data_IF_211710909046
#
_entry.id   IF_211710909046
#
_cell.length_a   1.000
_cell.length_b   1.000
_cell.length_c   1.000
_cell.angle_alpha   90.00
_cell.angle_beta   90.00
_cell.angle_gamma   90.00
#
_symmetry.space_group_name_H-M   'P 1'
#
loop_
_entity.id
_entity.type
_entity.pdbx_description
1 polymer ?
#
# COMPACT_ATOMS: atom_id res chain seq x y z
N UNK A 1 -21.09 -19.71 58.05
CA UNK A 1 -21.67 -18.63 56.78
C UNK A 1 -20.69 -17.61 56.35
N UNK A 2 -20.12 -16.76 57.26
CA UNK A 2 -18.82 -15.94 56.28
C UNK A 2 -17.69 -16.65 55.68
N UNK A 3 -17.44 -18.05 55.62
CA UNK A 3 -16.32 -18.56 54.63
C UNK A 3 -16.91 -18.68 53.56
N UNK A 4 -18.24 -18.94 53.05
CA UNK A 4 -18.83 -19.41 51.98
C UNK A 4 -18.97 -17.91 51.35
N UNK A 5 -19.19 -17.34 51.36
CA UNK A 5 -19.43 -16.17 50.73
C UNK A 5 -18.52 -15.13 50.44
N UNK A 6 -17.11 -15.45 51.20
CA UNK A 6 -16.08 -14.98 50.41
C UNK A 6 -15.15 -15.74 49.33
N UNK A 7 -15.12 -17.31 49.42
CA UNK A 7 -15.49 -18.19 48.54
C UNK A 7 -16.35 -17.76 47.49
N UNK A 8 -17.18 -17.54 47.56
CA UNK A 8 -18.09 -17.46 45.84
C UNK A 8 -17.75 -15.65 45.45
N UNK A 9 -17.21 -14.99 46.49
CA UNK A 9 -16.86 -13.61 45.62
C UNK A 9 -15.89 -13.53 45.28
N UNK A 10 -14.54 -14.49 45.81
CA UNK A 10 -13.44 -15.01 44.96
C UNK A 10 -13.56 -15.83 43.52
N UNK A 11 -14.47 -16.70 43.79
CA UNK A 11 -15.01 -17.41 42.32
C UNK A 11 -15.41 -16.58 41.52
N UNK A 12 -15.94 -15.72 42.04
CA UNK A 12 -17.20 -14.70 41.09
C UNK A 12 -15.80 -13.45 40.35
N UNK A 13 -15.13 -12.84 41.43
CA UNK A 13 -13.98 -12.17 40.77
C UNK A 13 -12.86 -12.80 39.55
N UNK A 14 -12.29 -13.53 39.90
CA UNK A 14 -11.55 -14.70 39.44
C UNK A 14 -12.44 -15.18 38.10
N UNK A 15 -13.74 -15.59 37.86
CA UNK A 15 -14.21 -15.66 36.68
C UNK A 15 -14.48 -14.53 35.68
N UNK A 16 -14.85 -13.54 36.02
CA UNK A 16 -14.85 -12.13 35.95
C UNK A 16 -13.96 -11.82 35.14
N UNK A 17 -12.30 -11.43 36.10
CA UNK A 17 -11.16 -11.18 35.49
C UNK A 17 -11.00 -11.91 34.50
N UNK A 18 -10.95 -13.61 34.57
CA UNK A 18 -10.68 -14.73 33.22
C UNK A 18 -11.50 -14.21 31.98
N UNK A 19 -12.52 -13.75 32.44
CA UNK A 19 -13.82 -13.45 31.28
C UNK A 19 -13.00 -12.27 30.09
N UNK A 20 -12.53 -10.96 31.35
CA UNK A 20 -12.18 -10.03 30.71
C UNK A 20 -10.61 -10.12 29.98
N UNK A 21 -10.01 -11.19 30.15
CA UNK A 21 -8.65 -11.45 29.84
C UNK A 21 -8.97 -12.41 28.39
N UNK A 22 -9.86 -13.19 28.36
CA UNK A 22 -9.87 -13.68 26.93
C UNK A 22 -9.86 -13.34 25.71
N UNK A 23 -9.86 -14.33 24.98
CA UNK A 23 -8.70 -13.76 23.34
C UNK A 23 -10.18 -13.42 22.69
N UNK A 24 -11.46 -13.61 22.89
CA UNK A 24 -12.62 -13.55 22.65
C UNK A 24 -12.80 -12.28 22.52
N UNK A 25 -12.22 -11.20 23.51
CA UNK A 25 -13.00 -9.59 23.46
C UNK A 25 -11.62 -9.25 22.89
N UNK A 26 -10.83 -9.78 22.02
CA UNK A 26 -9.87 -8.53 21.31
C UNK A 26 -10.81 -8.79 19.66
N UNK A 27 -9.98 -7.75 19.44
CA UNK A 27 -10.19 -7.16 17.68
C UNK A 27 -9.01 -6.96 17.31
N UNK A 28 -8.83 -7.66 16.24
CA UNK A 28 -7.27 -7.35 15.14
C UNK A 28 -8.47 -6.24 13.84
N UNK A 29 -6.91 -5.77 13.84
CA UNK A 29 -7.59 -4.08 12.90
C UNK A 29 -6.06 -4.37 11.93
N UNK A 30 -6.42 -4.85 10.78
CA UNK A 30 -5.39 -4.23 9.64
C UNK A 30 -5.30 -2.53 9.53
N UNK A 31 -4.08 -2.04 10.01
CA UNK A 31 -3.60 -0.86 9.32
C UNK A 31 -2.53 -1.24 8.05
N UNK A 32 -3.04 -0.69 6.74
CA UNK A 32 -1.85 -0.32 5.77
C UNK A 32 -1.39 0.48 5.82
N UNK A 33 -0.36 0.83 5.16
CA UNK A 33 0.47 1.74 5.13
C UNK A 33 -0.12 2.69 4.18
N UNK A 34 -1.14 2.17 3.06
CA UNK A 34 -1.44 2.79 2.16
C UNK A 34 -2.82 2.27 1.55
N UNK A 35 -3.86 2.87 1.34
CA UNK A 35 -5.24 3.18 0.88
C UNK A 35 -5.26 2.44 -0.63
N UNK A 36 -4.25 2.72 -1.24
CA UNK A 36 -4.41 2.28 -2.69
C UNK A 36 -3.29 1.88 -3.26
N UNK A 37 -3.09 0.67 -4.04
CA UNK A 37 -1.57 0.46 -4.65
C UNK A 37 -1.94 0.11 -6.02
N UNK A 38 -0.34 0.45 -6.66
CA UNK A 38 -0.99 -0.03 -8.41
C UNK A 38 -0.62 -1.53 -8.22
N UNK A 39 -0.61 -1.64 -9.04
CA UNK A 39 -0.90 -3.11 -9.45
C UNK A 39 0.20 -3.96 -9.71
N UNK A 40 0.68 -4.62 -9.08
CA UNK A 40 2.15 -5.44 -9.01
C UNK A 40 3.19 -4.38 -7.84
N UNK A 41 2.73 -3.71 -7.34
CA UNK A 41 3.11 -2.90 -5.82
C UNK A 41 3.29 -3.68 -4.92
N UNK A 42 4.27 -3.40 -3.72
CA UNK A 42 4.17 -3.95 -2.78
C UNK A 42 3.26 -3.54 -1.66
N UNK A 43 1.82 -4.63 -1.33
CA UNK A 43 1.02 -3.78 -0.02
C UNK A 43 2.16 -4.19 1.44
N UNK A 44 1.65 -3.17 1.90
CA UNK A 44 2.67 -3.61 3.26
C UNK A 44 2.03 -2.81 4.16
N UNK A 45 1.90 -3.19 5.33
CA UNK A 45 0.84 -2.36 6.20
C UNK A 45 1.29 -3.70 8.31
N UNK A 46 0.64 -3.38 9.30
CA UNK A 46 0.22 -4.45 9.88
C UNK A 46 -0.56 -4.64 10.76
N UNK A 47 -1.15 -5.43 11.22
CA UNK A 47 -1.94 -6.02 12.02
C UNK A 47 -1.70 -5.92 13.50
N UNK A 48 -3.13 -5.08 13.64
CA UNK A 48 -2.91 -4.21 15.05
C UNK A 48 -3.85 -4.77 16.03
N UNK A 49 -3.60 -5.67 17.37
CA UNK A 49 -4.56 -6.19 18.39
C UNK A 49 -5.02 -5.22 19.07
N UNK A 50 -6.44 -4.72 19.27
CA UNK A 50 -7.21 -3.64 19.95
C UNK A 50 -6.74 -3.82 21.78
N UNK A 51 -6.28 -4.84 22.42
CA UNK A 51 -5.32 -4.60 23.19
C UNK A 51 -3.97 -5.35 23.48
N UNK A 52 -3.03 -4.86 23.64
CA UNK A 52 -1.86 -6.02 23.54
C UNK A 52 -1.32 -5.61 25.01
N UNK A 53 -0.86 -6.72 25.02
CA UNK A 53 -0.12 -7.38 26.23
C UNK A 53 0.46 -8.21 26.30
N UNK A 54 2.35 -7.72 26.90
CA UNK A 54 3.62 -8.37 25.95
C UNK A 54 3.45 -9.62 26.31
N UNK A 55 2.69 -10.04 27.21
CA UNK A 55 3.05 -11.52 27.69
C UNK A 55 2.12 -12.45 26.94
N UNK A 56 1.23 -11.88 25.82
CA UNK A 56 0.32 -12.24 25.25
C UNK A 56 1.11 -13.03 23.31
N UNK A 57 1.57 -13.73 23.66
CA UNK A 57 1.71 -13.87 21.86
C UNK A 57 0.98 -14.63 21.42
N UNK A 58 0.91 -14.92 19.54
CA UNK A 58 0.28 -15.50 19.18
C UNK A 58 0.74 -16.84 18.54
N UNK A 59 0.38 -18.00 18.96
CA UNK A 59 1.15 -19.19 18.47
C UNK A 59 0.76 -19.53 17.19
N UNK A 60 -0.18 -19.30 16.75
CA UNK A 60 -0.09 -19.32 15.19
C UNK A 60 -0.95 -18.32 14.34
N UNK A 61 -0.10 -17.80 13.02
CA UNK A 61 -0.82 -17.08 12.14
C UNK A 61 -0.76 -17.75 10.74
N UNK A 62 -2.32 -17.63 10.28
CA UNK A 62 -2.87 -17.25 8.73
C UNK A 62 -2.88 -16.61 7.92
N UNK A 63 -2.20 -15.46 7.19
CA UNK A 63 -2.47 -14.77 6.15
C UNK A 63 -1.26 -14.18 5.32
N UNK A 64 -1.40 -13.20 4.83
CA UNK A 64 -0.42 -12.31 3.86
C UNK A 64 0.65 -12.07 4.90
N UNK A 65 1.72 -12.34 5.22
CA UNK A 65 2.87 -11.59 5.75
C UNK A 65 3.24 -12.53 6.94
N UNK A 66 4.27 -11.94 8.16
CA UNK A 66 4.63 -13.04 8.54
C UNK A 66 4.90 -12.33 10.36
N UNK A 67 4.32 -13.19 11.46
CA UNK A 67 4.54 -12.14 12.93
C UNK A 67 6.19 -11.99 13.12
N UNK A 68 6.42 -10.25 13.79
CA UNK A 68 7.43 -9.47 13.65
C UNK A 68 7.25 -9.01 15.12
N UNK A 69 8.01 -9.51 16.62
CA UNK A 69 7.76 -9.10 17.69
C UNK A 69 6.38 -8.86 17.93
N UNK A 70 5.63 -10.54 18.17
CA UNK A 70 3.98 -10.56 18.74
C UNK A 70 3.30 -9.79 17.76
N UNK A 71 3.41 -8.90 16.18
CA UNK A 71 2.72 -8.54 15.62
C UNK A 71 2.58 -9.08 13.97
N UNK A 72 1.50 -9.05 13.46
CA UNK A 72 1.97 -9.63 12.17
C UNK A 72 1.76 -8.23 10.95
N UNK A 73 3.44 -8.66 10.44
CA UNK A 73 3.60 -7.72 8.89
C UNK A 73 3.19 -7.98 7.82
N UNK A 74 2.47 -7.73 7.02
CA UNK A 74 1.83 -7.30 5.86
C UNK A 74 3.11 -7.55 4.93
N UNK A 75 3.10 -8.07 3.84
CA UNK A 75 3.59 -8.31 2.94
C UNK A 75 3.34 -9.78 2.01
N UNK A 76 3.15 -8.59 0.99
CA UNK A 76 2.15 -9.38 -0.06
C UNK A 76 2.05 -8.48 -1.69
N UNK A 77 2.11 -9.02 -2.95
CA UNK A 77 1.83 -8.49 -4.25
C UNK A 77 0.50 -7.45 -4.32
N UNK A 78 0.56 -6.57 -4.88
CA UNK A 78 -1.08 -6.18 -5.57
C UNK A 78 -1.36 -6.94 -6.36
N UNK A 79 -2.82 -7.48 -6.33
CA UNK A 79 -3.41 -8.69 -7.07
C UNK A 79 -4.04 -8.06 -8.53
N UNK A 80 -5.25 -8.63 -8.76
CA UNK A 80 -5.99 -7.51 -9.50
C UNK A 80 -6.44 -6.20 -9.54
N UNK A 81 -6.96 -5.28 -10.44
CA UNK A 81 -7.83 -3.97 -10.45
C UNK A 81 -8.67 -3.97 -9.16
N UNK A 82 -9.08 -3.19 -9.08
CA UNK A 82 -10.51 -3.18 -8.18
C UNK A 82 -10.04 -3.22 -6.76
N UNK A 83 -11.09 -3.37 -6.08
CA UNK A 83 -11.09 -3.07 -4.13
C UNK A 83 -10.40 -4.77 -3.98
N UNK A 84 -9.37 -4.80 -3.43
CA UNK A 84 -9.15 -5.96 -2.54
C UNK A 84 -8.92 -6.19 -1.25
N UNK A 85 -9.22 -7.49 -1.26
CA UNK A 85 -9.90 -7.82 0.70
C UNK A 85 -8.82 -8.55 0.84
N UNK A 86 -7.97 -8.26 2.36
CA UNK A 86 -6.83 -8.69 3.19
C UNK A 86 -7.67 -9.48 3.98
N UNK A 87 -7.57 -10.88 4.45
CA UNK A 87 -8.33 -11.59 5.47
C UNK A 87 -7.05 -12.64 6.17
N UNK A 88 -7.56 -12.89 7.30
CA UNK A 88 -6.43 -13.86 8.44
C UNK A 88 -6.92 -14.28 9.52
N UNK A 89 -6.08 -15.18 10.06
CA UNK A 89 -6.06 -15.71 11.89
C UNK A 89 -4.70 -15.41 12.61
N UNK A 90 -5.32 -15.16 13.32
CA UNK A 90 -4.45 -15.32 14.81
C UNK A 90 -4.92 -16.65 15.44
N UNK A 91 -4.12 -17.29 16.14
CA UNK A 91 -4.25 -18.59 17.07
C UNK A 91 -3.64 -18.19 18.27
N UNK A 92 -4.50 -18.45 19.32
CA UNK A 92 -4.07 -18.04 20.61
C UNK A 92 -3.93 -19.18 21.35
N UNK A 93 -3.62 -19.30 22.58
CA UNK A 93 -3.58 -20.50 23.22
C UNK A 93 -4.14 -20.10 24.86
N UNK A 94 -5.53 -20.63 24.87
CA UNK A 94 -6.08 -20.10 25.85
C UNK A 94 -6.63 -21.26 26.79
N UNK A 95 -6.05 -21.76 27.58
CA UNK A 95 -6.49 -22.85 28.78
C UNK A 95 -6.53 -23.86 27.93
N UNK A 96 -5.13 -24.47 27.48
CA UNK A 96 -5.11 -25.47 26.25
C UNK A 96 -5.95 -25.59 25.14
N UNK A 97 -6.86 -24.69 24.81
CA UNK A 97 -7.49 -24.19 23.43
C UNK A 97 -7.03 -23.49 22.76
N UNK A 98 -6.97 -23.50 21.23
CA UNK A 98 -6.54 -22.63 20.12
C UNK A 98 -7.57 -21.88 19.87
N UNK A 99 -7.60 -20.49 20.45
CA UNK A 99 -8.93 -19.34 19.94
C UNK A 99 -8.45 -18.61 18.58
N UNK A 100 -9.37 -18.84 17.56
CA UNK A 100 -9.00 -18.11 16.27
C UNK A 100 -9.50 -16.42 16.30
N UNK A 101 -8.67 -15.90 16.27
CA UNK A 101 -9.06 -14.15 15.89
C UNK A 101 -8.64 -13.74 14.46
N UNK A 102 -9.97 -13.92 14.14
CA UNK A 102 -10.38 -13.21 12.51
C UNK A 102 -9.55 -11.50 11.96
N UNK A 103 -8.97 -11.52 11.12
CA UNK A 103 -9.11 -9.82 11.07
C UNK A 103 -9.44 -9.63 9.58
N UNK A 104 -9.77 -8.71 8.93
CA UNK A 104 -10.27 -8.37 7.87
C UNK A 104 -10.05 -7.05 7.42
N UNK A 105 -9.67 -6.46 5.62
CA UNK A 105 -9.41 -5.29 5.87
C UNK A 105 -9.35 -5.44 4.42
N UNK A 106 -9.23 -4.35 3.66
CA UNK A 106 -9.73 -3.69 2.45
C UNK A 106 -8.66 -2.99 1.72
N UNK A 107 -8.48 -2.72 0.36
CA UNK A 107 -7.37 -1.60 -0.43
C UNK A 107 -8.07 -2.15 -1.95
N UNK A 108 -7.29 -0.98 -2.56
CA UNK A 108 -7.52 -0.60 -3.97
C UNK A 108 -6.54 -0.65 -4.90
N UNK A 109 -6.65 -1.76 -5.71
CA UNK A 109 -5.64 -1.60 -6.76
C UNK A 109 -5.90 -0.65 -7.74
N UNK A 110 -5.10 -0.07 -8.15
CA UNK A 110 -5.18 0.84 -9.70
C UNK A 110 -4.27 0.57 -10.45
N UNK A 111 -4.54 0.88 -11.77
CA UNK A 111 -3.71 0.16 -13.15
C UNK A 111 -2.66 1.24 -13.10
N UNK A 112 -1.57 0.83 -13.49
CA UNK A 112 0.12 1.57 -13.96
C UNK A 112 -0.70 2.58 -14.41
N UNK A 113 -0.16 4.03 -14.58
CA UNK A 113 0.28 4.43 -15.44
C UNK A 113 1.14 3.94 -16.80
N UNK A 114 0.54 4.16 -18.03
CA UNK A 114 1.27 3.45 -18.76
C UNK A 114 1.67 4.89 -20.75
N UNK A 115 1.35 5.39 -20.32
CA UNK A 115 1.51 6.37 -20.95
C UNK A 115 1.56 7.95 -20.79
N UNK A 116 2.24 8.56 -21.78
CA UNK A 116 2.81 10.07 -21.32
C UNK A 116 1.92 11.34 -22.38
N UNK A 117 1.43 12.15 -21.66
CA UNK A 117 0.55 13.74 -22.38
C UNK A 117 1.92 13.93 -23.24
N UNK A 118 2.24 14.16 -24.37
CA UNK A 118 3.07 15.20 -25.11
C UNK A 118 1.92 16.49 -25.55
N UNK A 119 2.47 17.55 -25.75
CA UNK A 119 1.86 18.65 -26.44
C UNK A 119 2.55 20.12 -26.66
N UNK A 120 2.41 20.71 -27.81
CA UNK A 120 3.20 21.89 -28.04
C UNK A 120 2.28 22.64 -27.83
N UNK A 121 2.72 23.79 -26.99
CA UNK A 121 2.36 24.93 -25.88
C UNK A 121 1.54 25.78 -26.31
N UNK A 122 2.08 26.25 -28.05
CA UNK A 122 1.60 27.13 -28.52
C UNK A 122 0.13 26.95 -30.20
N UNK A 123 0.82 25.69 -30.33
CA UNK A 123 0.23 25.26 -31.78
C UNK A 123 0.30 23.52 -31.81
N UNK A 124 -0.45 22.88 -31.96
CA UNK A 124 -0.37 21.22 -32.47
C UNK A 124 0.70 20.68 -33.42
N UNK A 125 1.29 21.23 -33.52
CA UNK A 125 2.23 21.41 -34.46
C UNK A 125 3.67 21.74 -34.02
N UNK A 126 4.87 21.22 -34.59
CA UNK A 126 5.91 21.67 -34.27
C UNK A 126 7.09 21.93 -35.59
N UNK A 127 7.26 23.39 -35.66
CA UNK A 127 8.20 24.01 -36.95
C UNK A 127 9.67 23.54 -36.60
N UNK A 128 10.43 23.16 -37.69
CA UNK A 128 11.85 22.57 -38.12
C UNK A 128 12.39 24.43 -37.63
N UNK A 129 14.12 23.99 -36.99
CA UNK A 129 14.56 24.86 -37.05
C UNK A 129 13.95 26.09 -36.16
N UNK A 130 13.30 26.46 -35.28
CA UNK A 130 12.87 27.28 -34.42
C UNK A 130 12.65 26.19 -33.20
N UNK A 131 12.52 27.00 -32.02
CA UNK A 131 12.68 26.27 -30.39
C UNK A 131 11.01 26.42 -30.88
N UNK A 132 10.41 25.17 -30.01
CA UNK A 132 8.76 24.68 -29.88
C UNK A 132 9.02 24.29 -28.41
N UNK A 133 8.03 25.43 -27.66
CA UNK A 133 7.90 25.04 -26.28
C UNK A 133 6.85 23.77 -26.32
N UNK A 134 7.66 23.03 -25.55
CA UNK A 134 6.46 21.70 -25.23
C UNK A 134 6.05 21.25 -23.56
N UNK A 135 4.67 20.63 -23.26
CA UNK A 135 4.90 20.34 -22.08
C UNK A 135 4.23 18.84 -22.43
N UNK A 136 5.00 18.26 -21.20
CA UNK A 136 5.29 16.69 -20.96
C UNK A 136 4.72 15.82 -19.60
N UNK A 137 3.98 15.78 -19.69
CA UNK A 137 3.44 14.86 -18.62
C UNK A 137 3.46 13.67 -18.36
N UNK A 138 3.30 12.69 -17.38
CA UNK A 138 3.14 11.27 -17.77
C UNK A 138 1.58 11.13 -16.22
N UNK A 139 0.73 10.34 -16.43
CA UNK A 139 -0.43 10.77 -15.96
C UNK A 139 -0.15 10.00 -14.06
N UNK A 140 -0.50 10.35 -13.48
CA UNK A 140 -0.78 10.50 -11.59
C UNK A 140 1.41 10.27 -11.44
N UNK A 141 1.86 11.07 -12.07
CA UNK A 141 3.58 11.28 -11.88
C UNK A 141 3.95 12.55 -11.86
N UNK A 142 4.52 13.27 -10.64
CA UNK A 142 4.93 14.46 -10.52
C UNK A 142 5.81 15.00 -11.63
N UNK A 143 5.68 16.25 -12.20
CA UNK A 143 6.83 16.42 -13.24
C UNK A 143 8.34 16.58 -13.24
N UNK A 144 8.71 16.58 -12.02
CA UNK A 144 10.24 16.08 -11.49
C UNK A 144 10.64 14.87 -11.39
N UNK A 145 9.67 13.79 -11.85
CA UNK A 145 10.00 12.33 -11.81
C UNK A 145 9.66 12.14 -13.16
N UNK A 146 9.06 12.98 -14.44
CA UNK A 146 9.15 12.86 -15.95
C UNK A 146 10.62 12.91 -16.29
N UNK A 147 11.22 12.30 -17.07
CA UNK A 147 11.91 12.59 -17.80
C UNK A 147 11.74 12.20 -19.59
N UNK A 148 12.02 13.51 -20.61
CA UNK A 148 11.82 13.00 -21.88
C UNK A 148 12.91 13.17 -22.68
N UNK A 149 13.33 13.03 -23.66
CA UNK A 149 14.65 12.70 -24.60
C UNK A 149 14.40 12.74 -25.86
N UNK A 150 14.25 13.67 -26.80
CA UNK A 150 14.67 13.46 -28.45
C UNK A 150 16.05 14.30 -29.00
N UNK A 151 16.25 13.53 -29.96
CA UNK A 151 17.01 14.60 -30.94
C UNK A 151 16.61 16.62 -30.90
N UNK A 152 17.26 17.03 -30.30
CA UNK A 152 17.31 18.25 -30.78
C UNK A 152 16.18 19.01 -29.53
N UNK A 153 16.01 18.32 -28.38
CA UNK A 153 14.93 18.35 -27.09
C UNK A 153 15.78 18.85 -25.97
N UNK A 154 15.85 19.80 -25.27
CA UNK A 154 16.30 20.12 -24.13
C UNK A 154 15.19 20.66 -22.91
N UNK A 155 14.96 20.86 -21.74
CA UNK A 155 14.27 20.91 -20.77
C UNK A 155 14.03 19.93 -19.66
N UNK A 156 12.93 20.36 -18.75
CA UNK A 156 13.08 19.16 -16.90
C UNK A 156 12.21 19.57 -16.73
N UNK A 157 11.27 18.78 -15.84
CA UNK A 157 9.96 19.26 -14.82
C UNK A 157 8.99 19.09 -15.51
N UNK A 158 8.79 18.48 -17.01
CA UNK A 158 7.56 19.08 -17.46
C UNK A 158 7.59 19.65 -18.76
N UNK A 159 8.19 20.87 -18.97
CA UNK A 159 9.13 21.57 -19.14
C UNK A 159 9.70 21.43 -20.77
N UNK A 160 9.56 21.50 -21.84
CA UNK A 160 11.04 20.45 -22.56
C UNK A 160 10.61 22.58 -23.90
N UNK A 161 11.90 22.33 -24.62
CA UNK A 161 12.13 22.68 -25.28
C UNK A 161 12.56 22.39 -26.92
N UNK A 162 11.86 21.62 -27.77
CA UNK A 162 11.78 20.55 -29.06
C UNK A 162 12.56 22.14 -30.42
N UNK A 163 13.92 21.47 -30.95
CA UNK A 163 14.37 22.58 -31.79
C UNK A 163 14.57 21.33 -33.14
N UNK A 164 13.66 20.52 -33.73
CA UNK A 164 13.65 19.96 -34.64
C UNK A 164 14.34 19.56 -36.22
N UNK A 165 15.40 18.71 -36.07
CA UNK A 165 16.46 18.72 -37.45
C UNK A 165 15.44 18.78 -38.69
N UNK A 166 16.26 17.83 -39.13
CA UNK A 166 15.54 17.20 -40.76
C UNK A 166 14.71 16.15 -40.61
N UNK A 167 13.80 16.02 -41.08
CA UNK A 167 12.48 14.89 -41.24
C UNK A 167 11.17 15.56 -40.69
N UNK A 168 10.33 14.30 -40.94
CA UNK A 168 8.81 14.94 -41.42
C UNK A 168 8.09 14.64 -39.33
N UNK A 169 8.96 13.73 -38.87
CA UNK A 169 8.73 13.52 -37.36
C UNK A 169 10.01 13.24 -36.45
N UNK A 170 9.57 13.33 -35.18
CA UNK A 170 10.23 13.34 -34.27
C UNK A 170 10.20 12.48 -33.20
N UNK A 171 10.64 11.48 -33.32
CA UNK A 171 10.24 10.67 -31.83
C UNK A 171 11.16 10.91 -30.39
N UNK A 172 9.98 10.60 -29.59
CA UNK A 172 10.36 11.36 -27.74
C UNK A 172 10.51 10.40 -27.05
N UNK A 173 11.08 9.91 -26.70
CA UNK A 173 10.77 8.70 -25.62
C UNK A 173 10.75 9.35 -23.97
N UNK A 174 9.83 8.91 -23.51
CA UNK A 174 9.45 9.66 -22.46
C UNK A 174 9.71 8.63 -21.35
N UNK A 175 9.94 9.02 -20.02
CA UNK A 175 10.08 7.75 -18.60
C UNK A 175 10.04 8.71 -17.55
N UNK A 176 9.10 7.87 -16.87
CA UNK A 176 8.76 8.54 -15.34
C UNK A 176 8.69 7.45 -14.29
N UNK A 177 9.30 7.99 -13.23
CA UNK A 177 9.54 7.20 -11.92
C UNK A 177 7.92 7.36 -11.26
N UNK A 178 7.51 6.37 -10.92
CA UNK A 178 6.46 6.17 -10.27
C UNK A 178 6.80 6.11 -8.48
N UNK A 179 5.40 6.09 -7.95
CA UNK A 179 5.71 6.43 -6.39
C UNK A 179 6.23 5.40 -5.63
N UNK A 180 6.49 3.92 -6.27
CA UNK A 180 6.71 3.06 -5.49
C UNK A 180 8.36 2.54 -6.37
N UNK A 181 9.16 3.45 -6.64
CA UNK A 181 10.32 3.42 -7.45
C UNK A 181 10.36 2.74 -8.60
N UNK A 182 9.37 2.56 -9.39
CA UNK A 182 9.81 1.58 -10.37
C UNK A 182 9.64 2.78 -11.66
N UNK A 183 10.09 2.73 -12.98
CA UNK A 183 10.17 3.24 -13.69
C UNK A 183 9.49 2.73 -15.15
N UNK A 184 8.67 3.62 -15.40
CA UNK A 184 7.82 3.37 -16.84
C UNK A 184 8.25 4.00 -18.30
N UNK A 185 7.87 3.48 -19.36
CA UNK A 185 8.30 4.26 -20.59
C UNK A 185 7.19 4.32 -21.61
N UNK A 186 7.32 5.39 -22.46
CA UNK A 186 6.48 5.48 -23.41
C UNK A 186 7.55 5.99 -24.64
#
# INVERSE_FOLDING_TARGET
AKNTEAGAYNLFLGNALQSAASMKNFQAIVVLDKNAYFQGEQVTGKVVLGRYDANTQPTSFKGPGKIQNGQAVISMTAGGIGEQTISGQFGFLEDGKEIPLKFEGTYVVVPRPNSATISADKMNVVYRGVANPMTISFAGVSNDKVRANAAGMTGTNGKYVLKPGAGSTVMINVSATLPDGKVVSD
#
